data_IF_662958942901
#
_entry.id   IF_662958942901
#
_cell.length_a   1.000
_cell.length_b   1.000
_cell.length_c   1.000
_cell.angle_alpha   90.00
_cell.angle_beta   90.00
_cell.angle_gamma   90.00
#
_symmetry.space_group_name_H-M   'P 1'
#
loop_
_entity.id
_entity.type
_entity.pdbx_description
1 polymer ?
#
# COMPACT_ATOMS: atom_id res chain seq x y z
N UNK A 1 -14.54 -2.42 17.56
CA UNK A 1 -14.03 -2.38 15.89
C UNK A 1 -13.34 -1.21 15.71
N UNK A 2 -12.00 -1.51 14.74
CA UNK A 2 -11.15 -0.56 14.40
C UNK A 2 -11.20 -0.33 13.19
N UNK A 3 -11.01 1.05 12.74
CA UNK A 3 -11.22 1.80 11.52
C UNK A 3 -9.77 2.13 10.95
N UNK A 4 -9.63 2.27 9.45
CA UNK A 4 -8.64 2.40 9.12
C UNK A 4 -8.91 2.93 7.80
N UNK A 5 -8.00 3.86 7.38
CA UNK A 5 -8.04 4.49 5.71
C UNK A 5 -7.19 4.56 4.93
N UNK A 6 -7.46 4.58 3.29
CA UNK A 6 -6.42 4.44 2.37
C UNK A 6 -5.26 5.56 2.63
N UNK A 7 -4.42 5.12 1.88
CA UNK A 7 -3.65 6.38 1.92
C UNK A 7 -2.02 5.95 0.69
N UNK A 8 -1.92 6.61 0.09
CA UNK A 8 -1.37 7.00 -1.25
C UNK A 8 0.26 7.08 -0.41
N UNK A 9 1.33 6.30 -0.60
CA UNK A 9 2.93 6.90 -0.44
C UNK A 9 3.38 7.45 -1.60
N UNK A 10 2.96 7.63 -2.69
CA UNK A 10 3.44 8.29 -3.76
C UNK A 10 2.40 9.31 -4.44
N UNK A 11 2.64 10.24 -5.22
CA UNK A 11 1.74 10.83 -6.12
C UNK A 11 1.45 9.69 -7.31
N UNK A 12 0.49 8.78 -7.39
CA UNK A 12 0.00 7.90 -8.21
C UNK A 12 -1.03 8.83 -8.94
N UNK A 13 -0.55 8.62 -10.25
CA UNK A 13 -1.82 8.67 -11.51
C UNK A 13 -3.03 8.27 -10.83
N UNK A 14 -3.48 7.04 -9.93
CA UNK A 14 -4.43 6.57 -9.76
C UNK A 14 -4.80 7.75 -8.69
N UNK A 15 -6.34 7.04 -9.14
CA UNK A 15 -7.43 8.20 -7.87
C UNK A 15 -8.42 7.92 -7.05
N UNK A 16 -7.62 6.29 -6.41
CA UNK A 16 -8.73 5.71 -5.43
C UNK A 16 -8.42 6.20 -4.52
N UNK A 17 -7.01 7.03 -4.06
CA UNK A 17 -6.66 7.22 -2.64
C UNK A 17 -7.06 8.71 -2.62
N UNK A 18 -7.26 8.36 -0.99
CA UNK A 18 -8.10 9.62 0.18
C UNK A 18 -6.73 10.87 0.02
N UNK A 19 -5.71 10.71 -0.09
CA UNK A 19 -4.53 11.22 0.59
C UNK A 19 -3.23 11.11 -0.56
N UNK A 20 -3.32 12.21 -0.80
CA UNK A 20 -1.71 12.40 -2.10
C UNK A 20 -0.75 13.35 -1.27
N UNK A 21 0.46 12.86 -1.41
CA UNK A 21 1.55 14.12 -0.68
C UNK A 21 1.99 13.97 0.37
N UNK A 22 2.48 14.55 1.29
CA UNK A 22 3.66 14.53 2.26
C UNK A 22 3.01 13.60 3.45
N UNK A 23 3.78 12.21 2.72
CA UNK A 23 3.29 11.21 4.45
C UNK A 23 3.40 11.29 5.62
N UNK A 24 4.13 11.82 6.26
CA UNK A 24 4.13 12.61 7.54
C UNK A 24 2.99 13.02 7.97
N UNK A 25 2.38 13.89 7.54
CA UNK A 25 1.65 14.59 7.03
C UNK A 25 -0.05 14.50 7.07
N UNK A 26 -0.25 13.89 5.94
CA UNK A 26 -1.26 12.71 6.05
C UNK A 26 -1.31 11.39 7.47
N UNK A 27 -0.26 10.76 8.12
CA UNK A 27 -0.50 9.85 8.95
C UNK A 27 -0.76 10.73 10.19
N UNK A 28 -0.51 11.94 10.39
CA UNK A 28 -0.22 13.07 11.41
C UNK A 28 -2.48 13.50 11.65
N UNK A 29 -2.72 13.65 10.85
CA UNK A 29 -3.87 13.93 10.53
C UNK A 29 -4.57 12.71 10.57
N UNK A 30 -4.68 11.42 10.10
CA UNK A 30 -5.53 10.22 10.22
C UNK A 30 -5.61 9.75 11.90
N UNK A 31 -4.25 9.95 12.00
CA UNK A 31 -3.81 9.66 13.69
C UNK A 31 -4.79 10.70 14.77
N UNK A 32 -4.56 11.88 14.50
CA UNK A 32 -5.65 12.84 14.98
C UNK A 32 -7.03 12.57 14.71
N UNK A 33 -7.42 12.30 13.83
CA UNK A 33 -8.63 11.96 13.80
C UNK A 33 -9.75 10.38 14.00
N UNK A 34 -8.43 9.88 15.21
CA UNK A 34 -8.90 8.72 15.75
C UNK A 34 -8.93 7.17 14.99
N UNK A 35 -8.13 7.10 13.61
CA UNK A 35 -8.35 6.27 13.19
C UNK A 35 -6.90 5.32 13.53
N UNK A 36 -7.12 3.82 13.51
CA UNK A 36 -6.96 2.93 14.36
C UNK A 36 -5.30 2.45 13.12
N UNK A 37 -5.44 2.38 12.19
CA UNK A 37 -4.72 1.75 10.86
C UNK A 37 -4.86 2.79 9.53
N UNK A 38 -3.94 2.32 8.51
CA UNK A 38 -3.85 2.94 7.12
C UNK A 38 -3.73 1.70 6.52
N UNK A 39 -4.30 1.90 5.02
CA UNK A 39 -4.09 0.99 4.58
C UNK A 39 -3.18 1.58 3.14
N UNK A 40 -2.60 0.84 2.83
CA UNK A 40 -1.09 0.94 2.00
C UNK A 40 -1.33 0.80 0.40
N UNK A 41 -1.39 1.75 -0.48
CA UNK A 41 -1.32 1.41 -1.86
C UNK A 41 0.14 1.82 -2.21
N UNK A 42 0.82 0.64 -2.31
CA UNK A 42 2.48 0.59 -2.79
C UNK A 42 2.36 -0.59 -4.24
N UNK A 43 2.88 0.30 -5.23
CA UNK A 43 2.86 -0.37 -6.51
C UNK A 43 4.34 -1.49 -6.23
N UNK A 44 5.36 -1.02 -5.74
CA UNK A 44 6.17 -2.09 -5.82
C UNK A 44 7.33 -1.87 -4.43
N UNK A 45 7.29 -2.55 -3.76
CA UNK A 45 7.47 -2.55 -2.31
C UNK A 45 9.16 -2.46 -2.63
N UNK A 46 9.87 -3.06 -2.98
CA UNK A 46 11.23 -2.90 -3.10
C UNK A 46 11.70 -1.59 -3.79
N UNK A 47 10.30 -0.07 -4.45
CA UNK A 47 11.04 0.94 -4.02
C UNK A 47 10.50 1.49 -3.13
N UNK A 48 10.60 1.35 -1.90
CA UNK A 48 10.45 2.12 -0.63
C UNK A 48 10.91 1.58 0.32
N UNK A 49 11.46 2.46 1.42
CA UNK A 49 12.34 1.41 2.30
C UNK A 49 10.75 1.15 3.94
N UNK A 50 10.76 -0.27 3.49
CA UNK A 50 9.72 -0.96 4.27
C UNK A 50 10.01 -0.06 5.82
N UNK A 51 11.37 0.21 6.72
CA UNK A 51 11.73 -0.19 8.02
C UNK A 51 11.24 1.15 8.07
N UNK A 52 11.93 2.25 7.39
CA UNK A 52 11.08 3.96 7.75
C UNK A 52 9.52 3.77 7.55
N UNK A 53 9.06 3.24 6.32
CA UNK A 53 7.75 3.16 6.61
C UNK A 53 6.73 2.91 7.61
N UNK A 54 7.36 1.94 7.93
CA UNK A 54 7.35 0.81 9.35
C UNK A 54 7.21 2.29 11.04
N UNK A 55 8.51 2.72 10.70
CA UNK A 55 8.59 3.39 11.80
C UNK A 55 7.38 4.53 11.85
N UNK A 56 7.05 5.07 10.55
CA UNK A 56 6.75 6.59 10.47
C UNK A 56 5.21 5.72 10.56
N UNK A 57 4.70 4.94 10.33
CA UNK A 57 3.37 4.78 10.87
C UNK A 57 2.87 4.34 12.01
N UNK A 58 4.14 3.72 12.83
CA UNK A 58 3.81 2.67 14.14
C UNK A 58 4.26 3.91 15.22
N UNK A 59 5.01 4.68 14.70
CA UNK A 59 5.09 5.81 15.38
C UNK A 59 3.44 6.68 16.08
N UNK A 60 3.22 6.90 14.82
CA UNK A 60 1.93 7.64 15.53
C UNK A 60 0.62 6.68 16.30
N UNK A 61 1.05 5.35 16.23
CA UNK A 61 0.07 4.58 16.93
C UNK A 61 -1.08 3.79 16.16
N UNK A 62 -0.23 4.19 14.71
CA UNK A 62 -1.50 3.68 13.50
C UNK A 62 -0.46 2.18 13.11
N UNK A 63 -1.53 1.34 12.62
CA UNK A 63 -1.36 -0.06 12.33
C UNK A 63 -1.52 -0.26 10.65
N UNK A 64 -0.97 -0.83 10.01
CA UNK A 64 -0.86 -1.36 8.58
C UNK A 64 -1.77 -2.85 8.38
N UNK A 65 -3.58 -2.87 8.40
CA UNK A 65 -4.15 -4.24 7.83
C UNK A 65 -4.00 -4.50 6.63
N UNK A 66 -3.89 -3.56 5.92
CA UNK A 66 -3.84 -4.06 4.40
C UNK A 66 -2.86 -3.19 3.59
N UNK A 67 -2.42 -3.95 2.64
CA UNK A 67 -1.58 -3.70 1.34
C UNK A 67 -2.41 -3.70 -0.11
N UNK A 68 -2.72 -2.36 -0.88
CA UNK A 68 -3.51 -2.49 -2.09
C UNK A 68 -2.44 -2.72 -3.42
N UNK A 69 -2.49 -4.05 -4.18
CA UNK A 69 -1.71 -3.91 -5.28
C UNK A 69 -2.35 -3.64 -6.28
N UNK A 70 -3.66 -2.93 -6.49
CA UNK A 70 -4.49 -2.45 -7.58
C UNK A 70 -3.50 -1.91 -8.66
N UNK A 71 -2.18 -0.72 -8.43
CA UNK A 71 -1.52 -0.21 -9.43
C UNK A 71 -0.53 -1.47 -10.55
N UNK A 72 -0.32 -2.11 -9.98
CA UNK A 72 0.23 -3.81 -10.69
C UNK A 72 -0.77 -3.65 -11.94
N UNK A 73 -2.18 -3.32 -11.95
CA UNK A 73 -3.20 -3.75 -13.01
C UNK A 73 -2.79 -2.28 -13.50
N UNK A 74 -2.87 -1.44 -12.66
CA UNK A 74 -3.39 0.13 -13.68
C UNK A 74 -2.04 1.14 -14.42
N UNK A 75 -1.46 0.90 -13.82
CA UNK A 75 0.18 1.07 -14.27
C UNK A 75 1.09 0.42 -15.24
N UNK A 76 1.21 -1.30 -14.91
CA UNK A 76 2.07 -1.90 -15.60
C UNK A 76 0.91 -2.84 -16.51
N UNK A 77 -0.46 -3.28 -16.58
CA UNK A 77 -0.95 -3.62 -17.15
C UNK A 77 -1.35 -5.26 -16.44
N UNK A 78 -0.53 -5.53 -15.17
CA UNK A 78 -0.42 -6.83 -14.97
C UNK A 78 -1.74 -7.47 -14.26
N UNK A 79 -2.59 -8.15 -14.97
CA UNK A 79 -4.06 -9.23 -14.45
C UNK A 79 -3.86 -10.28 -14.71
N UNK A 80 -4.31 -11.03 -13.33
CA UNK A 80 -4.24 -12.61 -13.19
C UNK A 80 -5.70 -13.35 -13.87
N UNK A 81 -6.38 -12.35 -15.16
CA UNK A 81 -7.18 -13.01 -15.98
C UNK A 81 -6.95 -12.63 -17.25
N UNK A 82 -5.63 -12.10 -17.54
CA UNK A 82 -5.08 -11.77 -19.11
C UNK A 82 -5.23 -13.14 -19.75
N UNK A 83 -5.63 -12.89 -21.18
CA UNK A 83 -5.21 -13.95 -22.22
C UNK A 83 -3.58 -14.53 -22.38
N UNK A 84 -2.67 -13.76 -22.09
CA UNK A 84 -1.56 -13.70 -22.17
C UNK A 84 -1.08 -14.46 -21.10
N UNK A 85 -0.59 -15.69 -21.11
CA UNK A 85 0.11 -16.82 -19.94
C UNK A 85 1.43 -15.63 -19.21
N UNK A 86 1.98 -14.99 -19.89
CA UNK A 86 3.12 -14.58 -19.63
C UNK A 86 2.86 -13.28 -18.69
N UNK A 87 1.85 -12.76 -18.72
CA UNK A 87 1.40 -11.15 -17.75
C UNK A 87 0.49 -11.91 -16.79
N UNK A 88 -0.16 -13.46 -16.76
CA UNK A 88 -1.01 -13.81 -15.75
C UNK A 88 0.33 -14.35 -14.89
N UNK A 89 1.79 -14.90 -15.57
CA UNK A 89 2.62 -14.76 -14.30
C UNK A 89 3.06 -13.87 -13.73
N UNK A 90 3.78 -13.12 -14.20
CA UNK A 90 4.27 -11.77 -14.18
C UNK A 90 2.84 -10.78 -12.85
N UNK A 91 1.90 -11.10 -12.95
CA UNK A 91 1.18 -10.39 -12.23
C UNK A 91 1.22 -11.31 -10.70
N UNK A 92 1.28 -12.63 -11.16
CA UNK A 92 1.30 -13.54 -9.90
C UNK A 92 2.42 -13.21 -8.89
N UNK A 93 3.96 -12.84 -9.77
CA UNK A 93 5.36 -12.73 -9.19
C UNK A 93 5.05 -11.39 -8.52
N UNK A 94 4.45 -10.62 -9.03
CA UNK A 94 4.22 -9.19 -8.82
C UNK A 94 3.59 -9.03 -6.88
N UNK A 95 2.66 -9.89 -7.04
CA UNK A 95 1.84 -9.72 -5.89
C UNK A 95 2.44 -10.35 -4.66
N UNK A 96 3.21 -11.75 -5.19
CA UNK A 96 4.13 -12.40 -4.18
C UNK A 96 5.27 -11.86 -3.71
N UNK A 97 5.81 -10.72 -4.59
CA UNK A 97 6.29 -9.83 -3.91
C UNK A 97 6.36 -8.66 -2.99
N UNK A 98 4.85 -8.40 -2.75
CA UNK A 98 4.29 -7.20 -1.47
C UNK A 98 4.39 -8.51 -0.43
N UNK A 99 4.40 -10.02 -0.03
CA UNK A 99 3.98 -10.62 0.87
C UNK A 99 5.25 -10.56 1.63
N UNK A 100 6.73 -10.52 1.53
CA UNK A 100 7.53 -10.14 2.48
C UNK A 100 7.33 -8.83 3.04
N UNK A 101 6.71 -7.94 2.88
CA UNK A 101 6.29 -6.57 3.63
C UNK A 101 5.46 -6.30 4.57
N UNK A 102 4.06 -7.40 3.79
CA UNK A 102 2.94 -7.65 4.36
C UNK A 102 3.06 -8.64 5.76
N UNK A 103 3.75 -9.56 5.35
CA UNK A 103 4.22 -10.27 6.76
C UNK A 103 4.90 -9.67 7.79
N UNK A 104 5.20 -7.96 7.67
CA UNK A 104 6.04 -7.77 8.80
C UNK A 104 5.22 -6.65 9.80
N UNK A 105 3.95 -6.66 9.04
CA UNK A 105 2.41 -5.71 9.48
C UNK A 105 1.49 -6.45 9.78
N UNK A 106 1.36 -7.76 9.64
CA UNK A 106 0.17 -8.46 9.51
C UNK A 106 -0.63 -8.33 8.63
N UNK A 107 -0.41 -7.68 7.66
CA UNK A 107 -0.92 -7.33 6.50
C UNK A 107 -1.87 -8.44 5.17
#
# INVERSE_FOLDING_TARGET
MKLSIVLSTHAAQFQAVAFKGDLESNLDKIAAWGYDGVELAIRDPRLVDGDELLRAVSSRGLQIPAIGTGHAWGEEGLSFTDPDPDVRRAASERCKSQVPFAARTGA
#
